data_IF_308863725083
#
_entry.id   IF_308863725083
#
_cell.length_a   1.000
_cell.length_b   1.000
_cell.length_c   1.000
_cell.angle_alpha   90.00
_cell.angle_beta   90.00
_cell.angle_gamma   90.00
#
_symmetry.space_group_name_H-M   'P 1'
#
loop_
_entity.id
_entity.type
_entity.pdbx_description
1 polymer ?
#
# COMPACT_ATOMS: atom_id res chain seq x y z
N UNK A 1 -46.81 1.94 -29.51
CA UNK A 1 -45.58 2.41 -29.48
C UNK A 1 -45.38 3.05 -28.16
N UNK A 2 -44.50 2.43 -27.24
CA UNK A 2 -44.29 3.12 -25.98
C UNK A 2 -42.63 3.45 -25.69
N UNK A 3 -43.05 4.87 -26.17
CA UNK A 3 -41.85 5.28 -26.20
C UNK A 3 -41.29 4.93 -24.43
N UNK A 4 -40.23 4.68 -24.23
CA UNK A 4 -39.50 4.64 -22.73
C UNK A 4 -39.82 5.97 -22.34
N UNK A 5 -40.46 5.84 -20.81
CA UNK A 5 -40.59 7.67 -20.16
C UNK A 5 -38.98 7.95 -20.22
N UNK A 6 -38.51 9.34 -20.73
CA UNK A 6 -37.48 9.92 -20.94
C UNK A 6 -36.23 10.04 -19.41
N UNK A 7 -36.93 10.17 -18.84
CA UNK A 7 -36.51 9.72 -16.94
C UNK A 7 -36.13 8.50 -16.65
N UNK A 8 -36.58 7.65 -17.48
CA UNK A 8 -35.83 6.11 -17.54
C UNK A 8 -34.91 6.30 -17.97
N UNK A 9 -34.39 6.77 -19.42
CA UNK A 9 -33.05 7.08 -20.05
C UNK A 9 -32.14 7.44 -19.64
N UNK A 10 -32.38 8.31 -18.49
CA UNK A 10 -31.99 9.44 -17.47
C UNK A 10 -31.31 8.74 -16.21
N UNK A 11 -32.37 7.87 -16.01
CA UNK A 11 -31.66 7.59 -14.80
C UNK A 11 -30.39 6.50 -15.34
N UNK A 12 -30.72 5.52 -16.17
CA UNK A 12 -29.90 4.24 -17.01
C UNK A 12 -27.93 5.17 -17.05
N UNK A 13 -28.33 6.30 -17.45
CA UNK A 13 -27.20 6.78 -17.83
C UNK A 13 -26.68 7.23 -16.54
N UNK A 14 -27.31 7.57 -15.78
CA UNK A 14 -26.56 8.10 -14.45
C UNK A 14 -25.95 6.79 -13.84
N UNK A 15 -26.80 5.76 -13.65
CA UNK A 15 -26.19 4.64 -12.94
C UNK A 15 -24.97 4.01 -13.66
N UNK A 16 -24.49 4.10 -15.29
CA UNK A 16 -23.90 3.85 -15.51
C UNK A 16 -22.24 4.33 -15.70
N UNK A 17 -22.66 5.93 -15.55
CA UNK A 17 -21.99 6.83 -15.73
C UNK A 17 -21.26 6.58 -13.97
N UNK A 18 -22.24 6.42 -13.38
CA UNK A 18 -21.82 6.14 -11.78
C UNK A 18 -20.85 4.95 -11.10
N UNK A 19 -21.56 3.72 -11.71
CA UNK A 19 -20.83 2.46 -12.16
C UNK A 19 -19.54 2.57 -12.25
N UNK A 20 -19.37 3.18 -13.46
CA UNK A 20 -17.96 3.50 -14.07
C UNK A 20 -17.13 4.34 -13.39
N UNK A 21 -17.15 5.08 -12.76
CA UNK A 21 -16.33 5.97 -12.32
C UNK A 21 -15.72 4.82 -11.13
N UNK A 22 -16.06 4.46 -10.12
CA UNK A 22 -15.51 3.36 -8.95
C UNK A 22 -14.36 2.64 -9.10
N UNK A 23 -14.11 2.06 -10.58
CA UNK A 23 -13.71 1.28 -11.36
C UNK A 23 -12.07 1.52 -11.26
N UNK A 24 -11.90 2.61 -11.88
CA UNK A 24 -10.45 3.10 -11.89
C UNK A 24 -9.20 3.08 -11.25
N UNK A 25 -10.01 3.96 -9.68
CA UNK A 25 -9.04 3.86 -8.57
C UNK A 25 -8.22 2.59 -8.33
N UNK A 26 -8.37 1.43 -8.53
CA UNK A 26 -7.51 0.73 -7.70
C UNK A 26 -6.15 0.15 -8.98
N UNK A 27 -6.63 0.49 -10.10
CA UNK A 27 -5.38 0.03 -11.00
C UNK A 27 -4.26 1.66 -11.38
N UNK A 28 -4.65 2.65 -10.80
CA UNK A 28 -3.56 4.08 -10.97
C UNK A 28 -2.55 3.76 -9.95
N UNK A 29 -2.84 3.19 -8.64
CA UNK A 29 -2.13 2.99 -7.89
C UNK A 29 -0.94 2.03 -8.27
N UNK A 30 -0.92 1.29 -9.02
CA UNK A 30 -0.09 0.30 -9.36
C UNK A 30 0.51 0.68 -10.56
N UNK A 31 -0.30 1.61 -11.55
CA UNK A 31 0.17 2.13 -12.60
C UNK A 31 1.45 3.35 -12.46
N UNK A 32 1.25 3.92 -11.44
CA UNK A 32 1.51 5.39 -10.82
C UNK A 32 2.59 4.67 -9.96
N UNK A 33 2.79 3.58 -9.21
CA UNK A 33 4.22 3.61 -8.51
C UNK A 33 5.20 2.84 -9.69
N UNK A 34 4.55 2.01 -10.46
CA UNK A 34 5.44 1.35 -11.93
C UNK A 34 6.05 2.36 -12.76
N UNK A 35 5.18 3.80 -12.64
CA UNK A 35 5.74 4.70 -13.30
C UNK A 35 6.48 6.04 -12.78
N UNK A 36 6.69 5.44 -11.49
CA UNK A 36 7.35 6.15 -10.72
C UNK A 36 9.00 6.16 -11.07
N UNK A 37 9.83 6.89 -10.77
CA UNK A 37 11.44 6.67 -10.46
C UNK A 37 11.60 6.35 -9.04
N UNK A 38 12.72 5.42 -9.23
CA UNK A 38 13.41 4.87 -8.18
C UNK A 38 14.03 5.91 -6.87
N UNK A 39 13.66 6.28 -5.85
CA UNK A 39 14.27 7.56 -5.53
C UNK A 39 14.83 6.98 -3.99
N UNK A 40 16.05 7.16 -3.84
CA UNK A 40 17.19 6.61 -3.30
C UNK A 40 17.44 7.90 -2.27
N UNK A 41 17.04 7.77 -0.40
CA UNK A 41 16.96 8.52 0.30
C UNK A 41 17.53 7.99 1.57
N UNK A 42 18.33 8.97 2.34
CA UNK A 42 18.60 8.70 3.70
C UNK A 42 17.31 8.82 4.70
N UNK A 43 17.52 7.30 5.33
CA UNK A 43 16.17 7.02 6.63
C UNK A 43 17.20 6.04 7.78
N UNK A 44 16.22 6.24 9.09
CA UNK A 44 16.52 5.45 9.97
C UNK A 44 15.52 4.64 9.90
N UNK A 45 16.10 3.08 10.98
CA UNK A 45 14.13 2.56 10.71
C UNK A 45 14.08 2.93 12.30
N UNK A 46 12.74 2.90 12.81
CA UNK A 46 12.79 3.41 14.15
C UNK A 46 11.60 2.69 14.80
N UNK A 47 10.92 1.31 14.09
CA UNK A 47 9.87 0.55 14.44
C UNK A 47 9.41 -0.44 13.19
N UNK A 48 9.40 -1.90 14.41
CA UNK A 48 9.09 -2.26 13.30
C UNK A 48 7.71 -3.16 13.96
N UNK A 49 6.77 -3.65 13.20
CA UNK A 49 5.57 -4.09 13.41
C UNK A 49 4.94 -5.32 12.50
N UNK A 50 4.56 -6.35 13.13
CA UNK A 50 3.88 -7.54 12.63
C UNK A 50 2.14 -7.80 12.97
N UNK A 51 1.88 -7.94 12.17
CA UNK A 51 0.42 -8.18 12.53
C UNK A 51 -0.55 -9.12 11.78
N UNK A 52 -1.47 -9.71 12.18
CA UNK A 52 -1.90 -11.13 11.12
C UNK A 52 -3.30 -9.26 10.73
N UNK A 53 -3.36 -10.01 9.27
CA UNK A 53 -4.10 -9.52 8.46
C UNK A 53 -5.74 -10.33 8.23
N UNK A 54 -6.82 -10.38 8.61
CA UNK A 54 -7.88 -10.92 8.20
C UNK A 54 -7.93 -10.99 6.82
N UNK A 55 -8.54 -12.46 6.48
CA UNK A 55 -8.68 -12.33 4.63
C UNK A 55 -10.48 -12.04 5.42
N UNK A 56 -10.31 -11.00 4.72
CA UNK A 56 -11.77 -10.45 4.75
C UNK A 56 -12.94 -11.21 3.69
N UNK A 57 -12.52 -12.61 3.33
CA UNK A 57 -13.47 -13.40 2.84
C UNK A 57 -14.11 -14.15 3.56
N UNK A 58 -13.51 -14.33 4.62
CA UNK A 58 -14.32 -15.32 6.14
C UNK A 58 -15.04 -14.78 7.16
N UNK A 59 -16.46 -14.58 7.09
CA UNK A 59 -17.83 -14.04 8.09
C UNK A 59 -16.90 -15.39 9.57
N UNK A 60 -16.04 -16.12 9.41
CA UNK A 60 -15.53 -17.05 10.63
C UNK A 60 -14.66 -15.86 11.45
N UNK A 61 -14.93 -15.83 12.40
CA UNK A 61 -14.28 -15.11 13.78
C UNK A 61 -13.57 -16.05 14.11
N UNK A 62 -12.95 -16.60 14.07
CA UNK A 62 -12.07 -17.55 14.67
C UNK A 62 -10.19 -17.51 14.47
N UNK A 63 -9.53 -17.17 15.58
CA UNK A 63 -8.30 -16.83 15.24
C UNK A 63 -7.52 -18.23 14.56
N UNK A 64 -7.28 -18.95 13.48
CA UNK A 64 -6.76 -19.74 13.30
C UNK A 64 -5.46 -19.88 12.89
N UNK A 65 -4.70 -20.52 13.23
CA UNK A 65 -2.70 -20.54 13.11
C UNK A 65 -2.42 -20.99 12.10
N UNK A 66 -1.78 -20.15 11.11
CA UNK A 66 -2.33 -19.92 9.54
C UNK A 66 -2.49 -18.72 9.03
N UNK A 67 -3.19 -17.67 9.47
CA UNK A 67 -3.45 -16.06 9.25
C UNK A 67 -2.08 -15.67 8.54
N UNK A 68 -2.59 -14.67 7.18
CA UNK A 68 -1.62 -14.06 6.39
C UNK A 68 -1.03 -13.23 7.28
N UNK A 69 0.50 -13.20 7.77
CA UNK A 69 0.91 -12.10 8.56
C UNK A 69 0.95 -11.12 7.49
N UNK A 70 1.20 -9.49 8.15
CA UNK A 70 1.50 -8.48 6.99
C UNK A 70 3.12 -7.59 7.84
N UNK A 71 3.97 -7.76 7.31
CA UNK A 71 4.68 -6.75 8.33
C UNK A 71 5.23 -5.29 7.72
N UNK A 72 5.53 -4.56 8.37
CA UNK A 72 5.55 -3.42 8.39
C UNK A 72 6.90 -2.25 8.98
N UNK A 73 7.11 -1.75 8.11
CA UNK A 73 8.55 -0.96 8.96
C UNK A 73 8.05 0.47 9.17
N UNK A 74 8.52 1.59 9.94
CA UNK A 74 8.60 2.80 10.07
C UNK A 74 9.55 2.91 9.74
N UNK A 75 9.86 3.92 9.22
CA UNK A 75 11.19 4.88 8.81
C UNK A 75 10.90 6.26 9.25
N UNK A 76 12.38 6.80 9.43
CA UNK A 76 12.09 8.51 9.69
C UNK A 76 13.14 9.15 8.60
N UNK A 77 12.83 9.96 7.54
CA UNK A 77 13.85 10.19 6.39
C UNK A 77 14.79 11.18 7.31
N UNK A 78 15.65 11.74 6.87
CA UNK A 78 16.94 12.44 7.15
C UNK A 78 17.30 13.51 6.24
N UNK A 79 17.04 14.64 6.18
CA UNK A 79 17.43 15.17 7.74
C UNK A 79 16.04 15.96 7.88
N UNK A 80 15.08 15.52 7.25
CA UNK A 80 13.74 16.05 7.00
C UNK A 80 12.87 15.66 9.00
N UNK A 81 12.79 14.78 9.02
CA UNK A 81 12.74 14.58 10.69
C UNK A 81 11.27 13.58 10.50
N UNK A 82 10.75 13.25 9.18
CA UNK A 82 9.59 12.48 8.86
C UNK A 82 9.36 11.16 9.32
N UNK A 83 8.55 10.68 9.94
CA UNK A 83 8.45 9.40 9.79
C UNK A 83 7.31 8.63 9.52
N UNK A 84 7.48 8.05 8.41
CA UNK A 84 6.15 7.51 7.66
C UNK A 84 6.40 5.74 7.64
N UNK A 85 5.40 4.70 7.42
CA UNK A 85 5.55 3.17 7.69
C UNK A 85 5.24 2.78 6.14
N UNK A 86 5.89 1.63 5.83
CA UNK A 86 5.77 0.95 4.67
C UNK A 86 5.81 -0.48 4.92
N UNK A 87 4.70 -1.04 4.09
CA UNK A 87 4.88 -2.14 3.96
C UNK A 87 6.24 -3.34 3.49
N UNK A 88 6.11 -4.30 3.67
CA UNK A 88 7.65 -4.79 3.63
C UNK A 88 6.64 -6.29 3.26
N UNK A 89 8.22 -7.23 2.09
CA UNK A 89 7.81 -8.62 2.45
C UNK A 89 8.56 -9.26 4.16
N UNK A 90 8.37 -10.22 4.29
CA UNK A 90 9.22 -11.25 5.60
C UNK A 90 10.30 -11.07 5.38
N UNK A 91 10.75 -11.41 4.41
CA UNK A 91 12.75 -11.95 3.83
C UNK A 91 12.86 -9.92 4.52
N UNK A 92 12.25 -9.12 3.78
CA UNK A 92 12.75 -7.67 3.75
C UNK A 92 12.89 -6.90 5.63
N UNK A 93 11.89 -7.56 6.08
CA UNK A 93 11.36 -6.98 7.65
C UNK A 93 12.81 -7.88 7.76
N UNK A 94 12.52 -9.08 8.15
CA UNK A 94 13.65 -10.13 9.03
C UNK A 94 15.27 -9.32 8.79
N UNK A 95 15.84 -8.61 7.23
CA UNK A 95 16.81 -7.74 7.02
C UNK A 95 17.23 -6.75 7.67
N UNK A 96 15.70 -6.03 8.04
CA UNK A 96 15.89 -4.84 8.58
C UNK A 96 15.93 -4.60 9.90
N UNK A 97 17.02 -3.76 10.86
CA UNK A 97 17.23 -3.49 12.42
C UNK A 97 16.84 -1.95 12.59
N UNK A 98 16.12 -2.41 13.43
CA UNK A 98 15.59 -0.95 14.30
C UNK A 98 16.98 -0.22 15.12
N UNK A 99 17.26 1.11 14.42
CA UNK A 99 18.19 2.11 14.62
C UNK A 99 18.62 2.07 13.84
N UNK A 100 19.42 1.31 12.48
CA UNK A 100 19.97 1.30 11.98
C UNK A 100 19.92 2.76 10.77
N UNK A 101 20.73 3.40 10.59
CA UNK A 101 20.91 4.56 9.67
C UNK A 101 21.02 3.88 8.28
N UNK A 102 20.54 4.63 7.26
CA UNK A 102 20.76 4.09 5.81
C UNK A 102 20.45 4.09 4.63
N UNK A 103 21.13 3.70 3.16
CA UNK A 103 20.33 4.30 2.31
C UNK A 103 18.65 3.63 2.43
N UNK A 104 17.59 3.96 1.68
CA UNK A 104 16.36 3.30 1.52
C UNK A 104 16.35 4.00 0.18
N UNK A 105 15.34 2.99 -0.74
CA UNK A 105 15.12 2.87 -2.21
C UNK A 105 13.66 2.88 -1.87
N UNK A 106 13.11 3.44 -2.60
CA UNK A 106 11.32 3.64 -2.22
C UNK A 106 11.54 3.69 -4.06
N UNK A 107 10.12 2.78 -4.65
CA UNK A 107 9.78 3.44 -6.34
C UNK A 107 8.49 3.86 -5.85
N UNK A 108 7.84 5.16 -5.64
CA UNK A 108 6.67 5.54 -5.18
C UNK A 108 6.27 5.48 -3.59
N UNK A 109 5.06 4.20 -3.31
CA UNK A 109 4.92 4.50 -2.18
C UNK A 109 5.58 2.37 -1.90
N UNK A 110 6.41 2.19 -2.61
CA UNK A 110 6.50 0.28 -3.02
C UNK A 110 8.24 0.37 -2.58
N UNK A 111 8.01 -0.02 -1.30
CA UNK A 111 9.90 -0.52 -0.91
C UNK A 111 10.33 -1.77 -1.69
N UNK A 112 11.86 -1.37 -2.15
CA UNK A 112 12.62 -2.25 -2.53
C UNK A 112 13.43 -2.50 -2.22
N UNK A 113 14.43 -1.43 -1.62
CA UNK A 113 15.70 -1.90 -0.50
C UNK A 113 16.36 -0.82 0.23
N UNK A 114 16.40 -1.89 1.30
CA UNK A 114 17.21 -0.74 2.56
C UNK A 114 18.69 -1.37 2.74
N UNK A 115 19.33 -0.73 2.23
CA UNK A 115 21.30 -0.42 2.48
C UNK A 115 21.78 0.55 4.08
N UNK A 116 21.75 -0.72 5.11
CA UNK A 116 22.60 -0.04 5.88
C UNK A 116 23.68 0.62 5.47
N UNK A 117 24.15 1.91 6.06
CA UNK A 117 24.99 3.06 6.06
C UNK A 117 26.25 2.02 7.33
N UNK A 118 26.85 1.41 6.92
CA UNK A 118 28.56 1.68 7.51
C UNK A 118 28.53 2.84 8.23
N UNK A 119 28.36 2.69 9.50
CA UNK A 119 29.55 3.76 10.52
C UNK A 119 30.77 3.63 9.94
#
# INVERSE_FOLDING_TARGET
MTRPPLIFIIVIVAIVLLAGHQFFKQRDDTANNDASPIVTQQAVIVSKREYPYPDRHSRQREVIAGETLRYEITFRREPVGETFTVPVSEGQYNDCIPGTTGALRMQGTRFISFTPGTH
#
